data_IF_270985482055
#
_entry.id   IF_270985482055
#
_cell.length_a   1.000
_cell.length_b   1.000
_cell.length_c   1.000
_cell.angle_alpha   90.00
_cell.angle_beta   90.00
_cell.angle_gamma   90.00
#
_symmetry.space_group_name_H-M   'P 1'
#
loop_
_entity.id
_entity.type
_entity.pdbx_description
1 polymer ?
#
# COMPACT_ATOMS: atom_id res chain seq x y z
N UNK A 1 -15.23 -22.39 11.20
CA UNK A 1 -14.16 -23.20 12.15
C UNK A 1 -14.25 -24.28 12.69
N UNK A 2 -13.40 -25.25 12.57
CA UNK A 2 -13.92 -26.47 13.12
C UNK A 2 -12.65 -26.61 14.53
N UNK A 3 -13.05 -26.70 15.29
CA UNK A 3 -12.31 -27.19 16.70
C UNK A 3 -12.35 -28.51 17.32
N UNK A 4 -10.93 -28.84 17.86
CA UNK A 4 -11.20 -30.07 19.17
C UNK A 4 -12.40 -29.95 19.89
N UNK A 5 -12.51 -30.93 19.91
CA UNK A 5 -13.71 -30.58 21.39
C UNK A 5 -12.81 -30.81 22.73
N UNK A 6 -11.86 -30.42 22.65
CA UNK A 6 -10.80 -31.21 23.98
C UNK A 6 -9.94 -29.94 24.58
N UNK A 7 -11.24 -29.13 25.19
CA UNK A 7 -11.07 -27.94 26.19
C UNK A 7 -9.23 -27.81 26.64
N UNK A 8 -8.81 -28.74 27.47
CA UNK A 8 -7.44 -28.78 27.77
C UNK A 8 -6.19 -28.30 26.58
N UNK A 9 -6.75 -29.10 25.39
CA UNK A 9 -5.63 -29.19 24.60
C UNK A 9 -5.82 -27.78 23.50
N UNK A 10 -7.57 -27.28 24.14
CA UNK A 10 -7.61 -25.97 23.11
C UNK A 10 -6.90 -24.38 24.31
N UNK A 11 -6.89 -24.70 25.81
CA UNK A 11 -6.16 -23.97 26.81
C UNK A 11 -4.81 -24.02 26.36
N UNK A 12 -4.00 -24.56 25.89
CA UNK A 12 -2.63 -25.11 25.47
C UNK A 12 -1.82 -23.29 24.75
N UNK A 13 -2.74 -22.37 24.45
CA UNK A 13 -2.28 -21.13 23.75
C UNK A 13 -2.45 -21.02 22.01
N UNK A 14 -2.33 -20.15 21.45
CA UNK A 14 -2.49 -19.84 20.60
C UNK A 14 -1.32 -20.16 19.07
N UNK A 15 -1.39 -19.95 18.45
CA UNK A 15 -0.24 -20.22 17.43
C UNK A 15 0.41 -18.96 17.59
N UNK A 16 1.90 -18.66 17.49
CA UNK A 16 2.41 -17.56 16.45
C UNK A 16 2.04 -16.41 17.10
N UNK A 17 1.38 -16.02 18.41
CA UNK A 17 1.35 -14.41 18.72
C UNK A 17 -0.10 -14.05 17.96
N UNK A 18 -0.83 -14.46 17.25
CA UNK A 18 -1.89 -14.39 16.79
C UNK A 18 -3.05 -14.89 17.71
N UNK A 19 -4.30 -14.45 17.63
CA UNK A 19 -5.57 -14.67 18.50
C UNK A 19 -6.22 -16.70 17.88
N UNK A 20 -5.51 -16.90 16.87
CA UNK A 20 -5.97 -18.41 16.34
C UNK A 20 -5.43 -19.25 17.66
N UNK A 21 -6.56 -20.24 17.74
CA UNK A 21 -6.53 -21.29 19.01
C UNK A 21 -5.80 -22.47 18.15
N UNK A 22 -4.29 -23.25 18.39
CA UNK A 22 -4.06 -24.29 18.32
C UNK A 22 -4.88 -25.49 17.70
N UNK A 23 -6.17 -25.32 18.79
CA UNK A 23 -7.35 -26.48 18.39
C UNK A 23 -8.28 -25.99 17.77
N UNK A 24 -8.18 -25.24 16.30
CA UNK A 24 -9.05 -24.67 15.20
C UNK A 24 -8.57 -24.48 14.11
N UNK A 25 -9.13 -24.92 13.12
CA UNK A 25 -9.14 -24.76 11.56
C UNK A 25 -10.63 -24.14 11.20
N UNK A 26 -9.40 -23.44 10.05
CA UNK A 26 -10.24 -22.84 9.15
C UNK A 26 -11.15 -23.82 8.00
N UNK A 27 -12.36 -24.03 8.14
CA UNK A 27 -12.65 -24.74 6.95
C UNK A 27 -13.42 -23.94 5.66
N UNK A 28 -12.37 -23.84 4.72
CA UNK A 28 -12.72 -23.31 3.73
C UNK A 28 -13.59 -24.16 2.36
N UNK A 29 -14.56 -23.60 1.47
CA UNK A 29 -14.73 -24.54 0.39
C UNK A 29 -14.02 -24.19 -0.88
N UNK A 30 -13.84 -25.17 -1.66
CA UNK A 30 -13.02 -24.57 -2.75
C UNK A 30 -13.58 -23.56 -3.42
N UNK A 31 -12.78 -22.46 -4.28
CA UNK A 31 -13.47 -21.69 -4.79
C UNK A 31 -13.32 -21.70 -6.08
N UNK A 32 -14.72 -21.26 -6.78
CA UNK A 32 -15.11 -20.92 -7.88
C UNK A 32 -14.20 -20.86 -8.57
N UNK A 33 -13.76 -21.15 -9.60
CA UNK A 33 -12.70 -20.47 -10.63
C UNK A 33 -12.87 -20.44 -11.85
N UNK A 34 -12.63 -19.32 -13.10
CA UNK A 34 -13.02 -19.31 -14.09
C UNK A 34 -11.89 -18.99 -15.22
N UNK A 35 -11.51 -19.61 -16.18
CA UNK A 35 -11.12 -19.34 -17.51
C UNK A 35 -11.25 -18.00 -18.09
N UNK A 36 -10.47 -17.30 -17.90
CA UNK A 36 -10.23 -15.82 -18.94
C UNK A 36 -9.28 -15.57 -20.10
N UNK A 37 -9.00 -14.55 -20.89
CA UNK A 37 -7.91 -14.49 -21.63
C UNK A 37 -7.22 -12.81 -21.12
N UNK A 38 -5.65 -13.45 -20.80
CA UNK A 38 -5.37 -11.97 -20.65
C UNK A 38 -5.20 -11.11 -22.47
N UNK A 39 -5.75 -9.65 -21.78
CA UNK A 39 -5.95 -8.65 -22.34
C UNK A 39 -4.43 -7.78 -22.64
N UNK A 40 -3.99 -7.60 -21.59
CA UNK A 40 -2.73 -7.01 -20.96
C UNK A 40 -2.41 -6.61 -19.50
N UNK A 41 -1.07 -6.65 -19.16
CA UNK A 41 -0.14 -6.33 -17.47
C UNK A 41 -0.55 -5.02 -17.77
N UNK A 42 -0.99 -4.11 -16.57
CA UNK A 42 -1.03 -3.04 -16.02
C UNK A 42 -0.30 -2.94 -15.27
N UNK A 43 0.90 -2.32 -15.47
CA UNK A 43 1.86 -1.81 -14.12
C UNK A 43 1.30 -0.98 -13.16
N UNK A 44 0.86 -1.12 -12.21
CA UNK A 44 0.49 -0.17 -11.40
C UNK A 44 1.44 0.60 -10.15
N UNK A 45 2.00 1.80 -10.36
CA UNK A 45 3.14 2.38 -9.17
C UNK A 45 2.34 2.85 -8.07
N UNK A 46 2.74 2.08 -7.05
CA UNK A 46 1.93 2.02 -5.77
C UNK A 46 3.46 1.98 -4.60
N UNK A 47 3.04 3.55 -3.85
CA UNK A 47 4.03 3.69 -3.09
C UNK A 47 5.11 3.83 -3.78
N UNK A 48 6.76 2.70 -3.47
CA UNK A 48 7.64 3.02 -3.95
C UNK A 48 7.84 1.59 -5.06
N UNK A 49 6.66 0.68 -4.97
CA UNK A 49 6.69 -0.77 -6.12
C UNK A 49 5.97 -0.50 -6.91
N UNK A 50 6.17 -0.83 -8.17
CA UNK A 50 5.43 -1.18 -9.55
C UNK A 50 4.77 -2.46 -9.35
N UNK A 51 3.27 -2.52 -9.59
CA UNK A 51 3.12 -4.15 -9.22
C UNK A 51 2.38 -4.22 -10.36
N UNK A 52 2.24 -5.58 -10.92
CA UNK A 52 1.37 -6.22 -12.18
C UNK A 52 0.02 -6.43 -11.68
N UNK A 53 -0.76 -5.94 -12.48
CA UNK A 53 -2.27 -6.54 -12.66
C UNK A 53 -2.63 -6.96 -13.99
N UNK A 54 -3.21 -8.34 -14.37
CA UNK A 54 -3.62 -9.28 -14.85
C UNK A 54 -5.25 -7.82 -15.17
N UNK A 55 -5.01 -7.49 -16.74
CA UNK A 55 -6.12 -7.29 -17.43
C UNK A 55 -6.74 -7.97 -18.09
N UNK A 56 -8.26 -8.47 -18.72
CA UNK A 56 -8.68 -10.03 -18.76
C UNK A 56 -9.75 -10.09 -19.17
N UNK A 57 -10.57 -10.03 -20.11
CA UNK A 57 -11.48 -10.45 -21.07
C UNK A 57 -13.14 -10.34 -19.52
N UNK A 58 -13.72 -9.90 -19.07
CA UNK A 58 -14.37 -9.71 -18.06
C UNK A 58 -15.40 -11.32 -17.66
N UNK A 59 -15.04 -11.94 -17.04
CA UNK A 59 -15.67 -13.16 -16.64
C UNK A 59 -16.38 -13.05 -15.23
N UNK A 60 -17.95 -14.13 -15.19
CA UNK A 60 -18.26 -13.91 -13.78
C UNK A 60 -17.68 -14.85 -13.13
N UNK A 61 -17.99 -14.81 -11.79
CA UNK A 61 -17.41 -15.07 -10.58
C UNK A 61 -18.15 -14.82 -9.41
N UNK A 62 -18.37 -15.92 -8.74
CA UNK A 62 -18.94 -15.38 -7.30
C UNK A 62 -20.42 -14.16 -7.37
N UNK A 63 -21.10 -14.47 -8.36
CA UNK A 63 -22.33 -13.36 -8.39
C UNK A 63 -21.73 -12.14 -9.17
N UNK A 64 -20.56 -11.68 -9.63
CA UNK A 64 -20.19 -10.61 -10.07
C UNK A 64 -19.02 -10.71 -10.90
N UNK A 65 -19.17 -9.64 -12.50
CA UNK A 65 -17.96 -9.42 -12.88
C UNK A 65 -16.65 -8.85 -12.68
N UNK A 66 -15.35 -9.96 -12.81
CA UNK A 66 -14.32 -9.97 -12.89
C UNK A 66 -13.41 -9.33 -13.91
N UNK A 67 -12.25 -8.35 -14.27
CA UNK A 67 -12.03 -8.59 -15.39
C UNK A 67 -10.24 -7.67 -15.16
N UNK A 68 -10.45 -7.83 -14.01
CA UNK A 68 -8.91 -7.68 -13.35
C UNK A 68 -8.30 -8.46 -12.12
N UNK A 69 -7.56 -8.82 -11.97
CA UNK A 69 -6.71 -9.16 -11.01
C UNK A 69 -5.02 -8.92 -10.32
N UNK A 70 -4.90 -8.83 -9.54
CA UNK A 70 -3.29 -8.43 -8.92
C UNK A 70 -2.23 -9.65 -9.41
N UNK A 71 -1.04 -9.10 -9.61
CA UNK A 71 0.10 -10.27 -10.06
C UNK A 71 1.05 -10.37 -8.64
N UNK A 72 0.44 -9.18 -8.27
CA UNK A 72 1.56 -9.04 -6.72
C UNK A 72 2.55 -8.95 -7.01
N UNK A 73 3.41 -9.22 -7.80
CA UNK A 73 5.05 -9.39 -7.59
C UNK A 73 5.84 -9.50 -8.70
N UNK A 74 7.06 -9.72 -9.11
CA UNK A 74 7.31 -10.49 -11.10
C UNK A 74 8.02 -11.85 -10.29
N UNK A 75 8.10 -12.17 -9.17
CA UNK A 75 8.40 -13.24 -8.81
C UNK A 75 7.38 -14.20 -9.06
N UNK A 76 5.91 -14.00 -8.95
CA UNK A 76 4.49 -14.51 -8.94
C UNK A 76 4.31 -14.25 -9.94
N UNK A 77 4.52 -13.87 -11.35
CA UNK A 77 4.33 -13.91 -12.36
C UNK A 77 5.22 -15.20 -13.18
N UNK A 78 6.73 -14.67 -12.77
CA UNK A 78 7.73 -15.99 -13.20
C UNK A 78 6.97 -16.96 -12.69
N UNK A 79 6.83 -17.81 -11.35
CA UNK A 79 6.11 -18.85 -10.85
C UNK A 79 4.61 -19.24 -12.02
N UNK A 80 4.15 -18.37 -11.63
CA UNK A 80 2.50 -18.46 -12.30
C UNK A 80 3.27 -19.19 -14.23
N UNK A 81 4.57 -18.65 -14.76
CA UNK A 81 4.83 -18.16 -16.16
C UNK A 81 3.88 -17.39 -17.14
N UNK A 82 3.44 -16.51 -16.46
CA UNK A 82 2.67 -15.26 -17.23
C UNK A 82 3.01 -15.21 -18.34
N UNK A 83 2.48 -15.04 -19.56
CA UNK A 83 2.96 -14.83 -20.90
C UNK A 83 2.56 -13.05 -21.41
N UNK A 84 2.32 -12.96 -22.44
CA UNK A 84 1.17 -11.62 -23.05
C UNK A 84 -0.21 -11.95 -23.10
N UNK A 85 -0.82 -11.07 -23.93
CA UNK A 85 -1.99 -10.62 -24.62
C UNK A 85 -2.25 -12.27 -25.52
N UNK A 86 -3.29 -12.76 -24.75
CA UNK A 86 -3.71 -14.58 -25.43
C UNK A 86 -3.88 -15.08 -25.04
N UNK A 87 -2.55 -14.94 -23.54
CA UNK A 87 -2.14 -16.35 -22.34
C UNK A 87 -3.71 -16.13 -21.28
N UNK A 88 -4.08 -18.01 -21.98
CA UNK A 88 -5.22 -18.53 -20.71
C UNK A 88 -4.79 -18.14 -19.50
N UNK A 89 -5.28 -17.83 -18.61
CA UNK A 89 -5.47 -18.04 -17.16
C UNK A 89 -6.33 -18.32 -16.54
N UNK A 90 -6.36 -19.20 -15.09
CA UNK A 90 -7.46 -19.21 -14.79
C UNK A 90 -7.99 -18.06 -13.16
N UNK A 91 -8.92 -17.47 -12.96
CA UNK A 91 -8.88 -17.05 -11.88
C UNK A 91 -9.95 -17.01 -10.86
N UNK A 92 -9.58 -16.88 -9.86
CA UNK A 92 -10.74 -17.05 -8.81
C UNK A 92 -11.04 -15.78 -7.48
N UNK A 93 -11.79 -16.05 -6.70
CA UNK A 93 -11.97 -14.62 -6.12
C UNK A 93 -11.42 -15.04 -4.57
N UNK A 94 -10.21 -14.83 -4.39
CA UNK A 94 -9.93 -15.72 -3.09
C UNK A 94 -10.70 -14.69 -1.94
N UNK A 95 -11.31 -15.85 -0.60
CA UNK A 95 -12.03 -15.82 0.24
C UNK A 95 -13.57 -14.64 0.05
N UNK A 96 -14.02 -15.06 -1.43
CA UNK A 96 -15.09 -14.62 -2.44
C UNK A 96 -15.35 -13.07 -2.80
N UNK A 97 -14.28 -12.55 -2.33
CA UNK A 97 -13.72 -11.21 -2.69
C UNK A 97 -12.81 -10.88 -3.85
N UNK A 98 -11.57 -10.75 -3.47
CA UNK A 98 -10.41 -10.57 -3.65
C UNK A 98 -9.79 -11.43 -5.12
N UNK A 99 -10.06 -10.49 -6.64
CA UNK A 99 -9.64 -11.43 -7.56
C UNK A 99 -8.02 -12.22 -7.67
N UNK A 100 -7.67 -13.27 -7.79
CA UNK A 100 -6.19 -13.41 -8.21
C UNK A 100 -6.17 -14.74 -9.32
N UNK A 101 -4.92 -14.23 -10.13
CA UNK A 101 -4.68 -15.45 -10.65
C UNK A 101 -3.94 -16.62 -10.02
N UNK A 102 -4.40 -17.99 -10.23
CA UNK A 102 -4.11 -19.04 -9.37
C UNK A 102 -2.96 -20.06 -10.60
N UNK A 103 -3.30 -19.76 -11.95
CA UNK A 103 -2.87 -20.81 -13.01
C UNK A 103 -2.92 -20.20 -14.26
N UNK A 104 -1.57 -20.44 -14.87
CA UNK A 104 -1.75 -20.25 -16.41
C UNK A 104 -1.96 -21.64 -17.37
N UNK A 105 -3.00 -21.31 -17.75
CA UNK A 105 -3.61 -22.46 -18.82
C UNK A 105 -3.03 -23.01 -19.76
N UNK A 106 -3.27 -21.85 -20.87
CA UNK A 106 -2.31 -21.74 -21.91
C UNK A 106 -1.32 -20.39 -21.68
N UNK A 107 0.30 -20.61 -22.58
CA UNK A 107 1.05 -19.32 -22.41
C UNK A 107 1.22 -18.78 -24.06
N UNK A 108 1.00 -17.14 -23.94
CA UNK A 108 1.33 -17.03 -24.82
C UNK A 108 2.15 -15.65 -25.10
N UNK A 109 2.95 -15.79 -25.77
CA UNK A 109 4.21 -14.83 -25.86
C UNK A 109 4.99 -14.67 -24.36
N UNK A 110 5.77 -13.62 -24.67
CA UNK A 110 6.99 -13.53 -23.07
C UNK A 110 6.53 -12.18 -22.48
N UNK A 111 6.46 -12.56 -20.94
CA UNK A 111 6.49 -11.49 -20.04
C UNK A 111 7.25 -10.39 -20.35
N UNK A 112 6.82 -9.35 -19.91
CA UNK A 112 7.44 -8.08 -20.26
C UNK A 112 7.73 -7.07 -18.76
N UNK A 113 8.63 -7.23 -18.16
CA UNK A 113 9.04 -5.76 -17.25
C UNK A 113 9.14 -4.54 -17.70
N UNK A 114 8.32 -3.35 -17.46
CA UNK A 114 8.91 -2.09 -18.28
C UNK A 114 10.10 -1.33 -18.03
N UNK A 115 10.93 -0.76 -18.61
CA UNK A 115 12.15 -0.34 -18.23
C UNK A 115 12.00 1.07 -17.43
N UNK A 116 10.80 1.39 -17.97
CA UNK A 116 10.49 2.77 -17.69
C UNK A 116 8.99 3.10 -16.34
N UNK A 117 9.23 3.72 -15.73
CA UNK A 117 7.83 3.93 -14.73
C UNK A 117 6.94 4.77 -15.42
N UNK A 118 5.68 4.17 -15.35
CA UNK A 118 4.34 4.09 -16.34
C UNK A 118 3.75 6.05 -15.29
N UNK A 119 4.55 6.05 -14.91
CA UNK A 119 4.22 7.78 -14.01
C UNK A 119 4.68 8.65 -14.74
N UNK A 120 6.15 8.75 -14.00
CA UNK A 120 7.00 9.36 -14.52
C UNK A 120 8.47 9.22 -15.64
N UNK A 121 8.22 8.53 -16.09
CA UNK A 121 8.84 7.93 -17.51
C UNK A 121 10.60 7.72 -17.14
N UNK A 122 10.73 7.94 -15.93
CA UNK A 122 11.87 7.57 -15.01
C UNK A 122 12.88 5.92 -15.39
N UNK A 123 13.77 5.51 -15.45
CA UNK A 123 14.28 4.37 -15.27
C UNK A 123 13.75 3.58 -14.43
N UNK A 124 13.55 2.33 -14.67
CA UNK A 124 12.98 1.25 -13.23
C UNK A 124 14.20 0.04 -12.79
N UNK A 125 14.16 -0.39 -12.22
CA UNK A 125 15.37 -1.72 -11.35
C UNK A 125 14.24 -2.80 -10.31
N UNK A 126 15.19 -3.66 -11.20
CA UNK A 126 14.10 -5.17 -10.12
C UNK A 126 15.42 -5.01 -8.84
N UNK A 127 14.46 -4.98 -7.94
CA UNK A 127 15.02 -5.44 -6.98
C UNK A 127 14.59 -6.95 -6.40
N UNK A 128 15.65 -7.70 -5.42
CA UNK A 128 15.49 -8.73 -5.10
C UNK A 128 15.42 -8.72 -3.29
N UNK A 129 14.68 -9.43 -2.75
CA UNK A 129 14.65 -9.67 -1.61
C UNK A 129 15.71 -10.64 -0.71
N UNK A 130 16.53 -10.10 -0.23
CA UNK A 130 17.69 -10.94 0.51
C UNK A 130 17.02 -12.18 1.39
N UNK A 131 15.91 -11.59 2.06
CA UNK A 131 15.52 -12.55 2.77
C UNK A 131 14.47 -13.55 2.62
N UNK A 132 14.05 -13.74 1.02
CA UNK A 132 12.74 -14.09 0.56
C UNK A 132 13.05 -14.42 -1.20
N UNK A 133 13.89 -14.18 -1.40
CA UNK A 133 14.26 -13.99 -2.90
C UNK A 133 13.46 -12.94 -3.85
N UNK A 134 12.42 -12.52 -3.07
CA UNK A 134 11.36 -12.04 -4.03
C UNK A 134 11.68 -10.79 -4.81
N UNK A 135 11.59 -10.78 -6.15
CA UNK A 135 11.86 -9.69 -7.27
C UNK A 135 10.76 -8.50 -7.38
N UNK A 136 10.27 -7.41 -6.93
CA UNK A 136 10.01 -6.49 -7.22
C UNK A 136 10.27 -5.26 -8.00
N UNK A 137 9.61 -4.67 -9.12
CA UNK A 137 9.80 -3.44 -9.56
C UNK A 137 9.76 -2.29 -8.76
N UNK A 138 10.96 -1.23 -8.86
CA UNK A 138 10.94 -0.02 -8.48
C UNK A 138 11.08 1.21 -9.39
N UNK A 139 10.70 2.30 -9.41
CA UNK A 139 10.83 3.55 -9.90
C UNK A 139 12.41 3.99 -9.39
N UNK A 140 13.41 4.36 -9.67
CA UNK A 140 14.80 5.04 -9.75
C UNK A 140 14.77 6.55 -9.20
N UNK A 141 13.36 7.18 -9.61
CA UNK A 141 13.24 8.42 -9.33
C UNK A 141 12.76 8.46 -7.81
N UNK A 142 13.34 9.01 -6.79
CA UNK A 142 13.21 9.65 -5.68
C UNK A 142 11.46 10.43 -5.45
N UNK A 143 11.86 11.18 -6.46
CA UNK A 143 10.94 12.52 -6.92
C UNK A 143 9.34 12.51 -8.12
N UNK A 144 9.34 10.97 -8.04
CA UNK A 144 8.38 10.21 -8.55
C UNK A 144 7.26 10.55 -8.23
N UNK A 145 5.87 11.56 -8.73
CA UNK A 145 4.65 11.68 -8.23
C UNK A 145 3.89 10.92 -7.26
N UNK A 146 3.96 9.50 -8.40
CA UNK A 146 3.09 8.13 -7.35
C UNK A 146 3.70 8.47 -6.08
N UNK A 147 5.16 8.31 -6.13
CA UNK A 147 5.67 8.20 -4.21
C UNK A 147 5.35 9.01 -3.84
N UNK A 148 5.42 10.21 -3.94
CA UNK A 148 5.03 11.54 -3.34
C UNK A 148 3.71 11.73 -2.59
N UNK A 149 2.88 11.07 -3.85
CA UNK A 149 1.31 10.87 -3.35
C UNK A 149 1.06 9.64 -2.50
N UNK A 150 1.62 8.80 -2.42
CA UNK A 150 1.50 7.76 -1.27
C UNK A 150 2.10 7.96 0.20
N UNK A 151 3.37 8.92 -0.08
CA UNK A 151 4.07 9.08 0.91
C UNK A 151 2.86 10.25 2.08
N UNK A 152 2.38 11.21 1.18
CA UNK A 152 1.26 12.05 1.95
C UNK A 152 -0.30 11.32 2.08
N UNK A 153 -0.36 10.78 1.48
CA UNK A 153 -1.47 9.67 1.25
C UNK A 153 -1.57 8.89 3.27
N UNK A 154 -0.24 8.60 3.45
CA UNK A 154 0.08 7.68 4.63
C UNK A 154 -0.05 8.27 5.43
N UNK A 155 0.99 9.55 5.26
CA UNK A 155 1.23 10.42 6.22
C UNK A 155 -0.32 11.23 7.12
N UNK A 156 -1.43 11.20 6.15
CA UNK A 156 -2.55 12.08 6.98
C UNK A 156 -3.52 10.96 7.26
N UNK A 157 -3.18 9.76 7.05
CA UNK A 157 -4.16 8.17 6.94
C UNK A 157 -4.54 8.15 8.37
N UNK A 158 -5.39 7.37 8.49
CA UNK A 158 -5.79 7.09 10.11
C UNK A 158 -5.00 6.42 10.87
N UNK A 159 -3.83 6.13 10.55
CA UNK A 159 -2.52 5.06 11.40
C UNK A 159 -1.71 5.99 11.32
N UNK A 160 -1.86 7.05 10.54
CA UNK A 160 -0.44 8.24 10.63
C UNK A 160 -1.15 9.35 11.66
N UNK A 161 -1.11 10.46 11.35
CA UNK A 161 -1.76 11.79 11.82
C UNK A 161 -3.28 12.30 12.01
N UNK A 162 -3.86 11.24 10.68
CA UNK A 162 -5.30 11.38 11.01
C UNK A 162 -6.26 12.70 10.92
N UNK A 163 -5.67 13.00 9.66
CA UNK A 163 -6.27 14.40 8.87
C UNK A 163 -7.53 13.68 8.20
N UNK A 164 -8.93 13.75 9.05
CA UNK A 164 -10.02 13.52 8.27
C UNK A 164 -10.68 14.78 7.06
N UNK A 165 -10.95 14.09 5.88
CA UNK A 165 -11.23 14.78 4.78
C UNK A 165 -9.87 15.10 3.68
N UNK A 166 -9.03 14.40 4.14
CA UNK A 166 -8.27 14.42 2.85
C UNK A 166 -7.60 13.10 2.65
N UNK A 167 -8.49 12.64 1.26
CA UNK A 167 -8.50 11.89 0.10
C UNK A 167 -6.96 12.22 -0.85
N UNK A 168 -6.55 10.73 -1.17
CA UNK A 168 -5.22 10.79 -2.14
C UNK A 168 -5.75 12.06 -3.22
N UNK A 169 -6.73 11.83 -3.47
CA UNK A 169 -7.32 12.77 -5.09
C UNK A 169 -7.28 14.04 -4.23
N UNK A 170 -7.75 14.53 -2.85
CA UNK A 170 -7.56 15.95 -2.58
C UNK A 170 -6.01 16.37 -2.63
N UNK A 171 -5.34 14.95 -2.01
CA UNK A 171 -3.83 15.81 -1.74
C UNK A 171 -3.35 16.38 -3.06
N UNK A 172 -3.52 14.84 -4.24
CA UNK A 172 -3.23 15.11 -5.67
C UNK A 172 -3.47 16.78 -6.06
N UNK A 173 -4.98 17.37 -5.42
CA UNK A 173 -5.36 18.61 -6.73
C UNK A 173 -4.80 19.76 -5.73
N UNK A 174 -4.07 19.29 -4.39
CA UNK A 174 -2.95 20.05 -3.67
C UNK A 174 -1.69 20.35 -4.11
N UNK A 175 -1.43 19.52 -4.31
CA UNK A 175 0.01 19.27 -5.01
C UNK A 175 -0.22 19.98 -6.21
N UNK A 176 -0.77 19.54 -7.39
CA UNK A 176 -0.83 20.54 -8.75
C UNK A 176 -1.41 21.56 -8.36
N UNK A 177 -1.81 22.43 -7.63
CA UNK A 177 -2.05 23.50 -7.66
C UNK A 177 -0.86 24.70 -6.95
N UNK A 178 0.44 23.78 -6.30
CA UNK A 178 1.27 24.04 -5.50
C UNK A 178 1.14 24.32 -4.25
N UNK A 179 -0.09 24.16 -3.08
CA UNK A 179 -0.34 24.41 -2.09
C UNK A 179 0.51 23.10 -1.32
N UNK A 180 1.05 22.18 -1.96
CA UNK A 180 1.58 20.90 -0.69
C UNK A 180 2.51 20.80 -1.66
N UNK A 181 3.90 20.60 -1.05
CA UNK A 181 5.36 20.20 -1.27
C UNK A 181 5.70 19.40 -0.17
N UNK A 182 5.77 19.98 0.63
CA UNK A 182 6.34 18.94 1.76
C UNK A 182 5.29 18.84 3.09
N UNK A 183 5.45 18.21 4.28
CA UNK A 183 4.15 17.47 5.17
C UNK A 183 4.05 18.88 6.00
N UNK A 184 4.30 19.73 6.22
CA UNK A 184 4.86 21.20 6.70
C UNK A 184 3.37 21.85 6.31
N UNK A 185 3.19 21.64 4.74
CA UNK A 185 2.43 22.68 3.94
C UNK A 185 0.91 22.11 4.30
N UNK A 186 0.71 20.80 4.60
CA UNK A 186 -0.62 20.18 5.04
C UNK A 186 -1.34 21.42 6.16
N UNK A 187 0.00 21.60 7.12
CA UNK A 187 -0.95 22.36 8.82
C UNK A 187 -0.83 23.75 8.46
N UNK A 188 -0.88 24.51 6.85
CA UNK A 188 -1.16 25.72 6.70
C UNK A 188 -1.67 25.89 5.63
N UNK A 189 -2.66 24.77 5.45
CA UNK A 189 -4.06 24.97 4.12
C UNK A 189 -5.13 25.83 4.30
N UNK A 190 -4.76 26.30 5.57
CA UNK A 190 -6.00 27.49 6.07
C UNK A 190 -5.77 28.92 5.66
N UNK A 191 -4.45 28.94 4.95
CA UNK A 191 -4.08 30.41 4.37
C UNK A 191 -5.06 29.93 2.76
N UNK A 192 -5.34 28.67 2.40
CA UNK A 192 -6.49 28.78 1.25
C UNK A 192 -7.69 28.41 1.20
N UNK A 193 -8.07 28.99 2.37
CA UNK A 193 -9.23 28.54 3.32
C UNK A 193 -10.64 29.23 2.10
N UNK A 194 -10.64 30.35 1.40
CA UNK A 194 -10.88 31.18 0.23
C UNK A 194 -11.24 30.14 -0.81
N UNK A 195 -9.83 29.98 -1.09
CA UNK A 195 -10.06 29.20 -2.62
C UNK A 195 -10.96 27.80 -2.24
N UNK A 196 -10.34 27.12 -1.48
CA UNK A 196 -11.09 26.01 -0.78
C UNK A 196 -12.73 25.57 -0.56
N UNK A 197 -13.18 26.93 0.05
CA UNK A 197 -14.79 27.21 -0.55
C UNK A 197 -15.27 26.95 -1.91
N UNK A 198 -14.68 27.15 -2.95
CA UNK A 198 -14.97 27.31 -4.46
C UNK A 198 -14.84 26.25 -4.91
N UNK A 199 -13.93 25.20 -4.88
CA UNK A 199 -13.51 24.37 -5.01
C UNK A 199 -14.73 22.98 -5.24
N UNK A 200 -15.07 22.52 -6.05
CA UNK A 200 -15.61 21.58 -6.30
C UNK A 200 -15.77 20.13 -5.51
N UNK A 201 -16.23 19.53 -4.92
CA UNK A 201 -16.41 18.73 -2.96
C UNK A 201 -15.96 19.55 -2.44
N UNK A 202 -15.63 20.86 -1.63
CA UNK A 202 -15.63 21.79 -0.81
C UNK A 202 -17.02 22.46 -0.41
N UNK A 203 -17.50 22.45 0.29
CA UNK A 203 -18.12 23.47 0.52
C UNK A 203 -18.26 23.98 2.29
N UNK A 204 -18.55 25.00 2.74
CA UNK A 204 -18.44 25.61 3.86
C UNK A 204 -17.73 24.45 5.24
N UNK A 205 -19.35 23.58 5.43
CA UNK A 205 -18.96 22.18 6.08
C UNK A 205 -17.80 21.71 6.06
N UNK A 206 -17.48 21.82 4.58
CA UNK A 206 -16.10 20.22 4.70
C UNK A 206 -15.00 20.97 4.84
N UNK A 207 -14.71 22.69 4.75
CA UNK A 207 -13.89 23.00 4.73
C UNK A 207 -13.38 23.21 6.12
N UNK A 208 -14.35 23.51 7.24
CA UNK A 208 -14.08 23.64 8.20
C UNK A 208 -13.88 22.68 9.09
N UNK A 209 -14.31 21.52 8.44
CA UNK A 209 -14.60 20.20 9.26
C UNK A 209 -12.80 19.76 9.11
N UNK A 210 -12.27 19.68 7.79
CA UNK A 210 -10.79 19.86 7.10
C UNK A 210 -10.04 20.47 8.44
N UNK A 211 -10.40 21.69 8.25
CA UNK A 211 -9.44 22.78 8.97
C UNK A 211 -9.45 22.19 10.60
N UNK A 212 -10.32 21.83 10.69
CA UNK A 212 -10.64 21.38 12.61
C UNK A 212 -10.00 20.28 12.49
N UNK A 213 -9.99 19.46 11.57
CA UNK A 213 -9.06 17.82 11.26
C UNK A 213 -7.68 18.11 11.27
N UNK A 214 -7.19 19.04 10.81
CA UNK A 214 -5.64 19.51 10.81
C UNK A 214 -5.16 20.20 12.25
N UNK A 215 -5.91 20.97 12.61
CA UNK A 215 -5.76 21.69 13.79
C UNK A 215 -5.50 20.62 14.90
N UNK A 216 -6.41 19.45 15.15
CA UNK A 216 -6.34 18.46 16.06
C UNK A 216 -5.37 17.80 15.80
N UNK A 217 -4.45 17.78 14.33
CA UNK A 217 -3.20 16.30 13.95
C UNK A 217 -2.07 17.82 14.89
N UNK A 218 -2.14 18.56 15.06
CA UNK A 218 -0.47 19.60 15.39
C UNK A 218 -0.40 18.77 16.92
N UNK A 219 -1.30 18.24 17.75
CA UNK A 219 -1.52 17.31 18.83
C UNK A 219 -1.29 15.80 18.72
N UNK A 220 -0.85 15.55 17.99
CA UNK A 220 -0.91 13.63 17.77
C UNK A 220 0.39 13.49 18.39
N UNK A 221 -0.14 11.64 18.72
CA UNK A 221 0.85 10.96 19.63
C UNK A 221 2.05 10.43 18.96
N UNK A 222 3.03 10.76 19.58
CA UNK A 222 4.45 10.82 19.07
C UNK A 222 4.91 9.59 18.13
N UNK A 223 4.17 8.39 19.04
CA UNK A 223 4.48 7.48 17.64
C UNK A 223 3.96 7.17 16.40
N UNK A 224 2.38 8.08 16.31
CA UNK A 224 1.70 8.09 14.99
C UNK A 224 2.47 9.02 14.44
N UNK A 225 2.96 9.97 14.80
CA UNK A 225 3.93 11.24 13.84
C UNK A 225 5.11 10.08 13.35
N UNK A 226 5.84 9.50 14.15
CA UNK A 226 6.98 8.89 13.51
C UNK A 226 6.83 7.40 12.65
N UNK A 227 5.35 6.77 12.87
CA UNK A 227 4.84 6.32 11.70
C UNK A 227 4.71 6.22 10.48
N UNK A 228 3.86 8.15 10.62
CA UNK A 228 3.52 8.93 9.25
C UNK A 228 4.45 9.13 8.61
N UNK A 229 5.71 9.67 9.31
CA UNK A 229 7.10 9.78 8.41
C UNK A 229 7.26 8.45 7.30
N UNK A 230 7.06 7.38 7.51
CA UNK A 230 7.04 6.44 6.58
C UNK A 230 8.33 5.78 6.60
N UNK A 231 9.66 6.54 7.45
CA UNK A 231 11.25 5.88 7.80
C UNK A 231 10.68 3.95 7.26
N UNK A 232 12.11 4.11 6.34
CA UNK A 232 12.07 2.52 6.43
C UNK A 232 11.94 1.89 7.36
N UNK A 233 11.75 0.55 7.04
CA UNK A 233 12.06 -0.43 8.03
C UNK A 233 11.39 -0.13 9.77
N UNK A 234 11.03 0.95 9.79
CA UNK A 234 10.20 1.33 11.11
C UNK A 234 8.95 1.02 10.89
N UNK A 235 8.02 0.64 11.26
CA UNK A 235 6.58 -0.41 11.22
C UNK A 235 6.42 0.17 13.10
N UNK A 236 4.92 0.34 13.47
CA UNK A 236 4.02 0.63 14.35
C UNK A 236 5.09 0.07 15.76
N UNK A 237 5.12 -1.36 16.03
CA UNK A 237 5.98 -1.41 17.17
C UNK A 237 7.50 -1.00 17.55
N UNK A 238 7.94 -0.68 16.05
CA UNK A 238 9.45 -0.33 16.17
C UNK A 238 8.99 1.70 16.79
N UNK A 239 8.36 2.06 16.25
CA UNK A 239 8.23 3.33 16.92
C UNK A 239 7.80 3.43 18.33
N UNK A 240 6.92 2.43 18.54
CA UNK A 240 6.64 2.61 20.40
C UNK A 240 7.98 1.90 20.70
N UNK A 241 8.63 0.97 20.38
CA UNK A 241 10.22 0.76 21.20
C UNK A 241 11.22 1.95 21.39
N UNK A 242 11.00 2.65 20.17
CA UNK A 242 11.81 3.62 20.33
C UNK A 242 11.55 4.84 20.79
N UNK A 243 10.33 4.71 21.05
CA UNK A 243 9.69 6.10 21.93
C UNK A 243 9.56 5.70 23.16
N UNK A 244 10.01 4.31 23.82
CA UNK A 244 9.57 3.82 25.33
C UNK A 244 11.10 4.06 25.95
N UNK A 245 12.47 4.56 24.88
CA UNK A 245 13.56 4.87 24.86
C UNK A 245 14.11 6.34 25.05
N UNK A 246 13.81 6.51 24.20
CA UNK A 246 13.65 7.90 23.86
C UNK A 246 12.81 9.16 23.26
N UNK A 247 13.08 10.36 23.54
CA UNK A 247 12.19 11.25 23.43
C UNK A 247 12.27 11.73 21.96
N UNK A 248 10.80 11.64 21.39
CA UNK A 248 11.09 12.06 19.67
C UNK A 248 11.89 13.64 19.48
N UNK A 249 11.80 14.53 20.19
CA UNK A 249 12.86 15.50 19.77
C UNK A 249 14.19 15.21 20.02
N UNK A 250 14.67 13.99 20.75
CA UNK A 250 16.33 13.52 20.47
C UNK A 250 16.47 12.72 19.49
N UNK A 251 15.38 12.13 19.36
CA UNK A 251 16.01 11.27 17.74
C UNK A 251 15.46 12.10 16.56
N UNK A 252 15.25 13.46 16.42
CA UNK A 252 15.13 14.00 15.25
C UNK A 252 16.37 15.16 15.23
N UNK A 253 17.08 15.22 17.11
CA UNK A 253 17.97 16.57 16.94
C UNK A 253 19.28 14.80 16.43
N UNK A 254 19.39 14.26 16.84
CA UNK A 254 20.56 12.93 16.51
C UNK A 254 20.13 13.09 14.90
N UNK A 255 19.11 12.68 14.47
CA UNK A 255 19.33 12.68 12.94
C UNK A 255 19.81 13.56 12.06
N UNK A 256 19.08 14.92 12.56
CA UNK A 256 19.85 15.88 12.14
C UNK A 256 21.61 16.10 12.02
N UNK A 257 21.96 15.35 13.19
CA UNK A 257 23.92 16.00 13.62
C UNK A 257 24.56 14.62 12.76
N UNK A 258 23.91 13.43 12.93
CA UNK A 258 24.38 12.19 12.55
C UNK A 258 24.90 12.75 11.03
N UNK A 259 26.43 12.35 10.68
CA UNK A 259 26.53 12.00 9.18
C UNK A 259 25.87 10.34 8.34
N UNK A 260 26.57 10.98 7.16
CA UNK A 260 26.56 9.45 6.82
C UNK A 260 27.16 8.65 7.48
N UNK A 261 28.64 8.63 7.48
CA UNK A 261 29.12 7.86 8.05
C UNK A 261 28.91 7.18 9.76
N UNK A 262 28.31 7.95 10.64
CA UNK A 262 27.89 7.85 11.73
C UNK A 262 26.70 6.57 11.63
N UNK A 263 25.94 6.57 10.66
CA UNK A 263 24.72 6.04 10.44
C UNK A 263 25.00 4.29 10.14
N UNK A 264 26.02 4.03 9.63
CA UNK A 264 26.75 2.40 8.99
C UNK A 264 27.78 2.18 10.25
N UNK A 265 27.98 2.90 11.20
CA UNK A 265 29.11 2.16 12.36
C UNK A 265 28.24 1.62 13.50
#
# INVERSE_FOLDING_TARGET
>A
IITYDDTVYAATGSVTGHHATRAGYAFKWQDESAETELEYIEWSCAASTISPVAVFKPVELEGTTVKRASLCNISECERLGIGDKGTKIAVIKANKIIPKVINVVERLGVFHIPEVCPVCQSATEVTESESSGTKTLHCTNTHCPAKQLKKFGRFVSKEGINIDGLSEQTIQKFINLGWVREYADLFHLDNHASELRTMEGFGDKSVSKLLTAIEKARNVEAHRLLFALNIPLIGRDVCNRLLSAYQIADLFHTATEATTEDVFA
#
